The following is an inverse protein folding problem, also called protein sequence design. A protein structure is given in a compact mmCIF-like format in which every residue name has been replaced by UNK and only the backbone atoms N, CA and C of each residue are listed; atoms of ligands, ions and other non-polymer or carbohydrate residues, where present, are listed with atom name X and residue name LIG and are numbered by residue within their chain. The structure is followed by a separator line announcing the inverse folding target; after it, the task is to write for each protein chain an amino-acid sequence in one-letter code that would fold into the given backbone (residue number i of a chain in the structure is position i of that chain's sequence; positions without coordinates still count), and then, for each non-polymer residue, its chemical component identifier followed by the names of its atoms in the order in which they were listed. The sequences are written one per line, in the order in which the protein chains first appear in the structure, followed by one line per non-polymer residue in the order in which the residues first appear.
data_IF_599190493077
#
_entry.id   IF_599190493077
#
_cell.length_a   1.000
_cell.length_b   1.000
_cell.length_c   1.000
_cell.angle_alpha   90.00
_cell.angle_beta   90.00
_cell.angle_gamma   90.00
#
_symmetry.space_group_name_H-M   'P 1'
#
loop_
_entity.id
_entity.type
_entity.pdbx_description
1 polymer ?
#
# COMPACT_ATOMS: atom_id res chain seq x y z
N UNK A 1 -12.37 -12.24 10.69
CA UNK A 1 -11.10 -11.62 10.06
C UNK A 1 -10.81 -11.80 9.18
N UNK A 2 -10.41 -10.92 8.93
CA UNK A 2 -9.84 -10.85 7.34
C UNK A 2 -8.07 -10.84 7.49
N UNK A 3 -7.94 -11.97 6.93
CA UNK A 3 -6.65 -12.06 6.64
C UNK A 3 -5.82 -11.13 4.96
N UNK A 4 -4.53 -10.41 5.67
CA UNK A 4 -3.69 -9.75 4.73
C UNK A 4 -3.10 -10.56 3.73
N UNK A 5 -2.51 -10.79 3.06
CA UNK A 5 -1.31 -11.35 1.98
C UNK A 5 -0.51 -10.40 1.71
N UNK A 6 1.18 -10.73 1.38
CA UNK A 6 1.98 -9.83 0.71
C UNK A 6 2.18 -10.85 -0.64
N UNK A 7 1.69 -9.93 -1.56
CA UNK A 7 1.51 -10.68 -3.22
C UNK A 7 3.20 -11.29 -3.31
N UNK A 8 3.23 -12.20 -4.17
CA UNK A 8 4.64 -13.13 -4.01
C UNK A 8 4.46 -13.35 -5.75
N UNK A 9 5.83 -12.57 -6.37
CA UNK A 9 5.58 -12.56 -7.92
C UNK A 9 5.71 -13.71 -8.47
N UNK A 10 6.42 -15.08 -7.97
CA UNK A 10 6.47 -15.84 -8.29
C UNK A 10 5.48 -17.18 -7.61
N UNK A 11 4.31 -16.71 -7.16
CA UNK A 11 3.12 -17.77 -6.75
C UNK A 11 2.41 -17.68 -8.28
N UNK A 12 1.66 -18.56 -9.20
CA UNK A 12 1.12 -18.52 -9.66
C UNK A 12 -0.50 -18.44 -9.47
N UNK A 13 -0.56 -18.68 -8.46
CA UNK A 13 -2.33 -18.14 -7.70
C UNK A 13 -2.28 -16.68 -7.57
N UNK A 14 -1.00 -16.00 -7.31
CA UNK A 14 -1.43 -14.90 -6.90
C UNK A 14 -1.40 -13.78 -7.77
N UNK A 15 -0.62 -14.63 -9.08
CA UNK A 15 -1.04 -13.46 -10.27
C UNK A 15 -1.87 -13.39 -11.32
N UNK A 16 -2.59 -15.16 -10.69
CA UNK A 16 -4.22 -15.19 -11.50
C UNK A 16 -4.75 -14.60 -10.87
N UNK A 17 -5.12 -14.30 -9.38
CA UNK A 17 -5.68 -13.57 -8.68
C UNK A 17 -5.51 -12.27 -9.24
N UNK A 18 -4.56 -12.05 -9.43
CA UNK A 18 -4.34 -10.27 -9.01
C UNK A 18 -4.56 -9.87 -11.36
N UNK A 19 -4.29 -11.19 -11.97
CA UNK A 19 -5.14 -10.92 -13.18
C UNK A 19 -6.81 -10.85 -13.56
N UNK A 20 -6.97 -11.80 -12.28
CA UNK A 20 -8.88 -11.68 -12.55
C UNK A 20 -9.26 -10.53 -12.10
N UNK A 21 -8.42 -9.79 -11.18
CA UNK A 21 -9.34 -8.71 -10.18
C UNK A 21 -8.99 -7.73 -11.56
N UNK A 22 -8.06 -7.46 -12.50
CA UNK A 22 -8.31 -6.35 -13.43
C UNK A 22 -9.09 -6.38 -14.13
N UNK A 23 -9.17 -7.83 -14.59
CA UNK A 23 -10.64 -8.04 -15.68
C UNK A 23 -11.71 -7.83 -14.97
N UNK A 24 -11.83 -8.09 -14.08
CA UNK A 24 -12.94 -8.19 -13.04
C UNK A 24 -13.72 -6.49 -13.26
N UNK A 25 -12.51 -5.03 -12.87
CA UNK A 25 -12.64 -4.01 -12.38
C UNK A 25 -12.27 -3.29 -13.75
N UNK A 26 -11.99 -3.61 -14.61
CA UNK A 26 -11.39 -2.92 -16.19
C UNK A 26 -10.45 -2.14 -15.42
N UNK A 27 -9.38 -2.48 -14.76
CA UNK A 27 -8.25 -1.24 -14.20
C UNK A 27 -6.86 -1.79 -14.62
N UNK A 28 -5.90 -1.27 -14.92
CA UNK A 28 -4.87 -1.79 -15.31
C UNK A 28 -3.85 -1.28 -13.27
N UNK A 29 -2.95 -2.26 -12.67
CA UNK A 29 -2.90 -2.13 -11.32
C UNK A 29 -1.07 -1.76 -11.91
N UNK A 30 -0.42 -1.52 -10.48
CA UNK A 30 0.75 -0.98 -10.80
C UNK A 30 1.28 -2.60 -10.10
N UNK A 31 0.31 -3.33 -9.37
CA UNK A 31 0.61 -4.28 -8.84
C UNK A 31 1.06 -5.27 -9.60
N UNK A 32 0.07 -5.91 -10.38
CA UNK A 32 0.73 -6.82 -11.73
C UNK A 32 1.74 -6.29 -12.72
N UNK A 33 1.82 -4.64 -13.09
CA UNK A 33 2.86 -3.94 -13.69
C UNK A 33 3.82 -4.68 -12.64
N UNK A 34 4.46 -4.25 -11.86
CA UNK A 34 5.25 -4.39 -10.53
C UNK A 34 6.11 -6.07 -11.19
N UNK A 35 4.89 -7.02 -10.43
CA UNK A 35 5.46 -8.34 -10.27
C UNK A 35 5.45 -8.83 -11.60
N UNK A 36 4.86 -8.78 -12.77
CA UNK A 36 5.51 -9.16 -14.30
C UNK A 36 6.99 -8.61 -14.46
N UNK A 37 7.26 -7.24 -14.39
CA UNK A 37 8.89 -6.64 -14.62
C UNK A 37 9.79 -7.68 -13.74
N UNK A 38 9.45 -8.37 -12.65
CA UNK A 38 10.12 -8.77 -11.83
C UNK A 38 10.53 -10.12 -12.35
N UNK A 39 9.40 -10.51 -12.52
CA UNK A 39 9.46 -12.01 -12.95
C UNK A 39 10.04 -12.14 -14.46
N UNK A 40 10.04 -11.35 -15.44
CA UNK A 40 10.39 -11.03 -16.53
C UNK A 40 12.35 -10.83 -16.54
N UNK A 41 12.73 -10.09 -15.84
CA UNK A 41 14.10 -9.95 -15.28
C UNK A 41 15.10 -10.94 -14.09
N UNK A 42 14.18 -11.08 -13.40
CA UNK A 42 14.69 -12.19 -12.21
C UNK A 42 13.89 -13.40 -12.27
N UNK A 43 15.48 -14.26 -11.66
CA UNK A 43 14.44 -15.87 -11.09
C UNK A 43 14.46 -15.10 -9.59
N UNK A 44 13.33 -16.40 -9.09
CA UNK A 44 13.13 -15.79 -7.93
C UNK A 44 14.20 -16.44 -6.98
N UNK A 45 15.12 -16.74 -7.13
CA UNK A 45 16.65 -16.53 -6.18
C UNK A 45 17.21 -15.63 -6.54
N UNK A 46 17.90 -14.81 -7.22
CA UNK A 46 17.89 -13.72 -7.74
C UNK A 46 17.28 -12.60 -7.03
N UNK A 47 15.75 -12.48 -6.61
CA UNK A 47 14.94 -11.39 -6.32
C UNK A 47 14.80 -11.56 -4.91
N UNK A 48 14.97 -12.75 -4.26
CA UNK A 48 15.35 -12.92 -2.57
C UNK A 48 16.42 -12.00 -2.09
N UNK A 49 17.66 -12.43 -3.37
CA UNK A 49 18.95 -11.81 -3.07
C UNK A 49 19.10 -10.04 -3.16
N UNK A 50 18.14 -9.76 -4.08
CA UNK A 50 18.27 -8.32 -4.35
C UNK A 50 17.08 -7.67 -3.19
N UNK A 51 16.61 -8.36 -2.50
CA UNK A 51 15.15 -7.92 -2.10
C UNK A 51 16.54 -7.84 -0.44
N UNK A 52 16.92 -8.36 -0.14
CA UNK A 52 17.63 -8.93 0.99
C UNK A 52 18.49 -7.35 1.33
N UNK A 53 19.02 -6.51 0.24
CA UNK A 53 20.29 -5.17 0.52
C UNK A 53 19.19 -3.91 -0.11
N UNK A 54 18.17 -4.08 -0.95
CA UNK A 54 17.58 -3.08 -1.73
C UNK A 54 17.17 -2.03 -0.44
N UNK A 55 17.70 -1.04 -0.65
CA UNK A 55 16.93 0.51 -0.11
C UNK A 55 15.53 0.67 -0.76
N UNK A 56 15.37 0.86 -1.63
CA UNK A 56 13.70 0.30 -2.23
C UNK A 56 12.84 -0.69 -2.11
N UNK A 57 11.24 -0.40 -1.49
CA UNK A 57 10.86 -1.00 -1.87
C UNK A 57 9.74 -1.07 -1.79
N UNK A 58 9.42 -1.95 -2.71
CA UNK A 58 7.90 -2.12 -3.97
C UNK A 58 7.43 -3.44 -3.80
N UNK A 59 6.18 -3.87 -2.93
CA UNK A 59 5.12 -4.52 -2.93
C UNK A 59 4.09 -4.38 -2.63
N UNK A 60 2.81 -5.64 -3.05
CA UNK A 60 1.55 -5.33 -3.09
C UNK A 60 1.00 -6.15 -1.51
N UNK A 61 0.18 -5.78 -1.06
CA UNK A 61 -0.51 -6.67 -0.09
C UNK A 61 -2.04 -6.49 -0.22
N UNK A 62 -3.26 -7.56 -0.51
CA UNK A 62 -4.32 -7.63 -0.47
C UNK A 62 -4.81 -8.73 0.99
N UNK A 63 -6.50 -8.05 0.64
CA UNK A 63 -7.12 -9.08 1.02
C UNK A 63 -7.57 -10.04 0.25
N UNK A 64 -8.39 -11.26 0.75
CA UNK A 64 -8.78 -12.14 -0.56
C UNK A 64 -9.94 -12.42 0.36
N UNK A 65 -11.54 -12.75 -0.58
CA UNK A 65 -12.73 -13.38 -0.36
C UNK A 65 -13.56 -13.61 -1.45
N UNK A 66 -13.94 -14.88 -0.93
CA UNK A 66 -14.31 -16.45 -2.13
C UNK A 66 -13.56 -16.66 -2.95
N UNK A 67 -12.27 -16.64 -3.12
CA UNK A 67 -11.21 -16.42 -3.87
C UNK A 67 -10.83 -15.80 -5.13
N UNK A 68 -11.34 -14.37 -4.74
CA UNK A 68 -10.97 -12.88 -5.22
C UNK A 68 -10.30 -12.28 -4.35
N UNK A 69 -9.23 -11.50 -4.71
CA UNK A 69 -8.96 -10.37 -4.43
C UNK A 69 -10.28 -9.29 -4.14
N UNK A 70 -9.97 -8.98 -2.51
CA UNK A 70 -11.19 -7.95 -2.56
C UNK A 70 -10.63 -6.38 -2.17
N UNK A 71 -9.19 -6.44 -1.56
CA UNK A 71 -8.66 -5.63 -1.51
C UNK A 71 -7.31 -5.17 -1.85
N UNK A 72 -6.47 -4.51 -2.58
CA UNK A 72 -5.60 -4.48 -3.23
C UNK A 72 -4.85 -3.01 -3.10
N UNK A 73 -3.64 -2.86 -2.17
CA UNK A 73 -2.64 -1.86 -2.29
C UNK A 73 -1.10 -2.20 -2.66
N UNK A 74 -0.83 -1.01 -3.23
CA UNK A 74 0.81 -0.92 -3.23
C UNK A 74 1.85 -0.05 -2.88
N UNK A 75 2.54 -0.41 -2.92
CA UNK A 75 3.36 0.34 -1.52
C UNK A 75 4.70 0.40 -2.16
N UNK A 76 4.75 1.50 -1.95
CA UNK A 76 6.64 1.98 -2.74
C UNK A 76 7.49 2.93 -1.88
N UNK A 77 8.78 2.49 -1.40
CA UNK A 77 8.88 3.36 -0.54
C UNK A 77 10.59 3.45 -0.28
N UNK A 78 11.21 4.08 0.62
CA UNK A 78 12.74 3.71 1.00
C UNK A 78 12.74 3.28 2.49
N UNK A 79 13.92 2.17 2.83
CA UNK A 79 14.10 1.89 4.03
C UNK A 79 15.27 3.15 4.34
N UNK A 80 16.14 3.47 4.11
CA UNK A 80 16.88 4.89 4.76
C UNK A 80 16.09 5.67 5.48
N UNK A 81 15.44 6.19 4.35
CA UNK A 81 14.33 7.11 5.47
C UNK A 81 13.29 6.94 5.60
N UNK A 82 12.87 5.47 5.73
CA UNK A 82 11.83 5.02 6.74
C UNK A 82 10.60 5.65 6.16
N UNK A 83 10.31 5.70 5.12
CA UNK A 83 9.18 6.87 4.13
C UNK A 83 8.61 5.64 2.97
N UNK A 84 7.13 6.10 3.03
CA UNK A 84 6.40 5.06 1.66
C UNK A 84 5.62 5.52 1.32
N UNK A 85 4.79 5.50 -0.16
CA UNK A 85 3.63 5.75 -0.45
C UNK A 85 2.57 4.59 -0.90
N UNK A 86 1.47 4.67 -0.18
CA UNK A 86 0.56 4.03 -0.23
C UNK A 86 -0.47 4.15 -2.01
N UNK A 87 -0.62 3.25 -2.85
CA UNK A 87 -1.45 3.73 -3.76
C UNK A 87 -2.36 2.10 -3.56
N UNK A 88 -3.92 3.02 -4.07
CA UNK A 88 -4.76 2.18 -3.80
C UNK A 88 -5.78 1.99 -5.26
N UNK A 89 -5.99 0.70 -5.78
CA UNK A 89 -6.58 0.86 -7.05
C UNK A 89 -8.15 1.21 -6.74
N UNK A 90 -8.98 1.87 -7.48
CA UNK A 90 -10.10 1.92 -8.07
C UNK A 90 -10.78 1.31 -7.13
N UNK A 91 -11.80 1.22 -6.37
CA UNK A 91 -12.55 0.15 -6.36
C UNK A 91 -14.39 0.94 -6.16
N UNK A 92 -15.51 0.19 -6.87
CA UNK A 92 -16.60 0.59 -6.60
C UNK A 92 -17.44 0.57 -5.99
N UNK A 93 -16.85 0.09 -4.76
CA UNK A 93 -17.16 0.13 -3.30
C UNK A 93 -16.62 1.12 -2.22
N UNK A 94 -16.93 2.33 -1.97
CA UNK A 94 -16.73 3.73 -1.30
C UNK A 94 -16.60 3.20 0.08
N UNK A 95 -17.77 1.90 0.60
CA UNK A 95 -17.80 1.25 1.99
C UNK A 95 -16.23 1.25 2.58
N UNK A 96 -15.91 0.11 1.65
CA UNK A 96 -14.70 -0.50 2.18
C UNK A 96 -13.18 0.09 2.40
N UNK A 97 -13.13 1.73 1.58
CA UNK A 97 -11.71 2.55 1.59
C UNK A 97 -11.35 2.46 2.93
N UNK A 98 -12.20 3.02 4.03
CA UNK A 98 -11.48 3.42 5.51
C UNK A 98 -10.78 2.06 6.06
N UNK A 99 -11.61 0.73 5.67
CA UNK A 99 -10.82 -0.25 6.31
C UNK A 99 -9.70 -0.91 5.57
N UNK A 100 -9.54 -0.49 4.15
CA UNK A 100 -8.39 -1.07 3.27
C UNK A 100 -7.50 0.08 4.03
N UNK A 101 -7.60 1.25 3.84
CA UNK A 101 -6.84 2.60 4.57
C UNK A 101 -6.28 2.48 5.72
N UNK A 102 -6.96 1.81 6.70
CA UNK A 102 -6.50 1.69 8.18
C UNK A 102 -5.42 -0.11 7.94
N UNK A 103 -5.95 -0.67 7.36
CA UNK A 103 -5.05 -2.03 7.14
C UNK A 103 -3.54 -2.09 6.79
N UNK A 104 -3.67 -0.81 5.76
CA UNK A 104 -2.21 -0.75 4.60
C UNK A 104 -1.58 -0.19 5.50
N UNK A 105 -2.14 1.25 6.22
CA UNK A 105 -1.32 2.26 7.13
C UNK A 105 -0.79 1.41 7.97
N UNK A 106 -1.22 0.37 8.91
CA UNK A 106 -1.15 -0.39 10.08
C UNK A 106 0.23 -1.33 9.23
N UNK A 107 -0.27 -2.31 8.42
CA UNK A 107 1.20 -2.72 7.93
C UNK A 107 2.39 -1.79 7.67
N UNK A 108 1.81 -0.54 7.08
CA UNK A 108 3.21 0.00 6.64
C UNK A 108 4.28 0.96 8.26
N UNK A 109 3.37 1.35 8.82
CA UNK A 109 4.01 1.74 9.97
C UNK A 109 4.52 0.65 11.15
N UNK A 110 3.86 -0.33 11.13
CA UNK A 110 3.41 -1.64 12.59
C UNK A 110 4.76 -2.53 12.03
N UNK A 111 4.10 -3.41 10.78
CA UNK A 111 5.30 -4.41 9.68
C UNK A 111 6.28 -3.95 9.21
N UNK A 112 6.06 -3.21 8.44
CA UNK A 112 7.39 -2.33 7.80
C UNK A 112 8.34 -1.85 8.43
N UNK A 113 7.55 -1.32 9.33
CA UNK A 113 8.63 0.01 10.31
C UNK A 113 8.88 1.12 9.92
N UNK A 114 8.02 1.60 9.04
CA UNK A 114 8.07 2.98 8.39
C UNK A 114 7.88 4.46 9.35
N UNK A 115 8.72 4.92 9.72
CA UNK A 115 8.23 6.76 10.25
C UNK A 115 6.81 7.35 9.61
N UNK A 116 7.16 7.43 8.44
CA UNK A 116 5.89 7.97 7.60
C UNK A 116 5.08 7.68 6.56
N UNK A 117 3.84 7.49 6.26
CA UNK A 117 3.46 6.92 4.75
C UNK A 117 2.86 7.98 4.76
N UNK A 118 2.30 8.24 2.81
CA UNK A 118 1.96 9.55 2.16
C UNK A 118 1.03 8.65 1.75
N UNK A 119 -0.42 9.05 1.13
CA UNK A 119 -1.50 8.98 0.09
C UNK A 119 -1.02 10.57 -0.38
N UNK A 120 -1.64 9.82 -1.92
CA UNK A 120 -2.04 11.03 -2.77
C UNK A 120 -3.20 10.90 -3.23
N UNK A 121 -4.26 11.84 -3.40
CA UNK A 121 -5.82 11.92 -3.73
C UNK A 121 -5.69 13.27 -4.53
N UNK A 122 -7.49 13.35 -5.25
CA UNK A 122 -7.51 14.56 -5.74
C UNK A 122 -8.49 15.08 -5.50
N UNK A 123 -8.41 16.64 -5.44
CA UNK A 123 -9.37 17.40 -4.65
C UNK A 123 -10.76 17.05 -4.60
N UNK A 124 -11.63 16.15 -5.82
CA UNK A 124 -12.32 15.56 -5.98
C UNK A 124 -13.04 14.50 -5.32
N UNK A 125 -12.15 13.87 -5.00
CA UNK A 125 -12.07 12.27 -4.67
C UNK A 125 -12.29 13.06 -2.82
N UNK A 126 -13.76 12.92 -2.63
CA UNK A 126 -14.20 13.68 -1.17
C UNK A 126 -14.24 12.65 0.05
N UNK A 127 -14.87 11.27 -0.63
CA UNK A 127 -14.53 9.85 0.48
C UNK A 127 -13.21 9.59 1.15
N UNK A 128 -12.27 9.76 -0.07
CA UNK A 128 -11.01 9.71 0.53
C UNK A 128 -10.51 10.50 1.31
N UNK A 129 -10.87 11.86 1.63
CA UNK A 129 -10.37 13.46 2.15
C UNK A 129 -11.08 12.77 3.33
N UNK A 130 -12.28 12.12 3.74
CA UNK A 130 -12.76 11.53 4.45
C UNK A 130 -12.10 10.90 5.45
N UNK A 131 -12.36 9.79 4.91
CA UNK A 131 -11.57 8.19 5.48
C UNK A 131 -9.64 8.59 5.62
N UNK A 132 -9.08 9.67 4.90
CA UNK A 132 -8.01 9.71 5.47
C UNK A 132 -8.02 10.72 6.66
N UNK A 133 -8.73 11.71 6.94
CA UNK A 133 -8.44 12.49 7.94
C UNK A 133 -9.05 11.53 9.24
N UNK A 134 -9.98 10.89 9.24
CA UNK A 134 -10.48 9.57 10.26
C UNK A 134 -9.15 8.92 10.56
N UNK A 135 -8.62 8.29 9.77
CA UNK A 135 -7.33 7.63 9.99
C UNK A 135 -6.32 8.41 10.56
N UNK A 136 -6.35 9.77 10.93
CA UNK A 136 -5.50 10.65 11.51
C UNK A 136 -4.11 11.22 10.75
N UNK A 137 -4.46 11.22 9.27
CA UNK A 137 -3.59 11.76 7.80
C UNK A 137 -4.46 13.28 8.20
N UNK A 138 -2.39 13.97 8.19
CA UNK A 138 -2.61 15.14 7.84
C UNK A 138 -2.29 16.00 6.34
N UNK A 139 -3.25 16.79 6.18
CA UNK A 139 -3.59 17.31 4.61
C UNK A 139 -2.17 18.66 4.72
N UNK A 140 -1.18 17.88 4.05
CA UNK A 140 -0.24 19.10 3.82
C UNK A 140 -0.45 19.84 2.26
N UNK A 141 -1.63 20.02 2.06
CA UNK A 141 -1.55 21.11 0.54
C UNK A 141 -2.22 20.57 -0.61
N UNK A 142 -2.35 21.00 -1.39
CA UNK A 142 -2.48 20.86 -2.87
C UNK A 142 -1.12 21.50 -3.85
N UNK A 143 -0.97 20.29 -4.65
CA UNK A 143 -0.03 20.40 -5.54
C UNK A 143 -0.59 20.24 -7.11
N UNK A 144 -0.48 21.14 -8.43
CA UNK A 144 -0.88 20.65 -9.59
C UNK A 144 -2.15 19.44 -9.60
N UNK A 145 -3.40 19.78 -8.56
CA UNK A 145 -4.19 19.24 -8.49
C UNK A 145 -4.70 17.88 -7.72
N UNK A 146 -3.41 17.56 -7.37
CA UNK A 146 -3.26 16.57 -5.88
C UNK A 146 -2.97 16.92 -4.69
N UNK A 147 -3.52 16.39 -4.00
CA UNK A 147 -3.59 16.60 -2.17
C UNK A 147 -2.86 15.75 -2.01
N UNK A 148 -1.90 16.09 -1.04
CA UNK A 148 -0.66 14.70 -0.45
C UNK A 148 -1.16 14.72 1.42
N UNK A 149 -1.33 13.95 1.58
CA UNK A 149 -2.00 13.52 3.13
C UNK A 149 -0.52 12.99 3.72
N UNK A 150 -0.13 12.67 4.95
CA UNK A 150 0.96 12.11 5.68
C UNK A 150 0.65 11.85 7.14
N UNK A 151 0.95 10.70 7.48
CA UNK A 151 0.56 10.30 8.33
C UNK A 151 2.12 9.85 9.02
N UNK A 152 2.50 10.06 10.31
CA UNK A 152 3.72 10.00 11.13
C UNK A 152 3.54 8.95 11.81
N UNK A 153 4.56 8.13 12.09
CA UNK A 153 4.44 7.10 13.66
C UNK A 153 4.32 8.17 14.63
N UNK A 154 4.47 7.65 15.85
CA UNK A 154 4.00 8.32 17.02
C UNK A 154 5.26 8.28 17.55
N UNK A 155 5.40 9.24 18.07
CA UNK A 155 6.77 9.04 19.31
C UNK A 155 5.69 8.81 20.72
N UNK A 156 6.82 7.94 21.44
CA UNK A 156 6.28 7.78 22.61
C UNK A 156 6.57 8.80 23.65
N UNK A 157 5.67 9.16 24.56
CA UNK A 157 5.75 10.24 24.93
C UNK A 157 6.04 10.06 26.21
N UNK A 158 5.92 8.83 26.55
CA UNK A 158 6.19 7.82 27.44
C UNK A 158 8.22 8.81 27.93
N UNK A 159 8.31 8.92 26.94
CA UNK A 159 10.31 9.16 27.49
C UNK A 159 10.59 10.76 27.94
N UNK A 160 9.52 11.69 27.66
CA UNK A 160 9.61 13.08 27.98
C UNK A 160 8.92 13.34 29.40
N UNK A 161 8.25 12.01 30.02
CA UNK A 161 7.54 12.18 31.48
C UNK A 161 9.15 11.88 32.62
N UNK A 162 10.23 11.27 31.91
CA UNK A 162 11.73 10.99 33.11
C UNK A 162 12.16 11.84 32.70
N UNK A 163 12.01 13.29 32.64
CA UNK A 163 12.91 14.35 32.50
C UNK A 163 12.78 15.39 34.02
#
# INVERSE_FOLDING_TARGET
MERLYILNPYDSNHINLLMSYEQEHKVSTKSLESIMKVRDSLTEEEYKQLKKNANEIELSIFTEESGKIKDLCFIQGENDIRTCKLFFSPTPEKVRTRKLLNLATDFALNTLGMQSVFVVTTANDKTMHINLENCGYENLGEEKGSIIYLKEREVEKVQHKHQ
#
